data_IF_479596631735
#
_entry.id   IF_479596631735
#
_cell.length_a   1.000
_cell.length_b   1.000
_cell.length_c   1.000
_cell.angle_alpha   90.00
_cell.angle_beta   90.00
_cell.angle_gamma   90.00
#
_symmetry.space_group_name_H-M   'P 1'
#
loop_
_entity.id
_entity.type
_entity.pdbx_description
1 polymer ?
#
# COMPACT_ATOMS: atom_id res chain seq x y z
N UNK A 1 13.49 -7.23 -14.86
CA UNK A 1 13.57 -5.69 -13.40
C UNK A 1 12.46 -6.23 -12.60
N UNK A 2 12.62 -7.27 -11.38
CA UNK A 2 12.52 -7.12 -10.27
C UNK A 2 12.72 -6.90 -9.23
N UNK A 3 13.71 -6.48 -8.15
CA UNK A 3 14.34 -5.97 -7.23
C UNK A 3 13.46 -4.49 -7.00
N UNK A 4 13.25 -3.76 -8.10
CA UNK A 4 13.08 -2.15 -7.62
C UNK A 4 11.73 -2.30 -7.08
N UNK A 5 10.73 -3.04 -7.68
CA UNK A 5 9.27 -3.15 -7.19
C UNK A 5 9.51 -3.98 -6.38
N UNK A 6 9.81 -4.41 -5.64
CA UNK A 6 10.01 -5.68 -4.33
C UNK A 6 10.26 -4.63 -3.11
N UNK A 7 11.56 -3.82 -3.62
CA UNK A 7 11.82 -2.67 -2.67
C UNK A 7 10.77 -1.26 -2.44
N UNK A 8 10.55 -1.08 -3.52
CA UNK A 8 8.91 -0.35 -3.53
C UNK A 8 7.85 -0.93 -2.25
N UNK A 9 7.49 -2.26 -2.91
CA UNK A 9 6.66 -2.56 -1.54
C UNK A 9 7.14 -3.22 -0.29
N UNK A 10 8.16 -3.40 -0.20
CA UNK A 10 8.79 -3.31 1.33
C UNK A 10 8.59 -1.69 1.76
N UNK A 11 9.12 -0.71 1.20
CA UNK A 11 8.47 0.86 1.59
C UNK A 11 7.45 0.86 1.88
N UNK A 12 6.52 0.29 1.10
CA UNK A 12 4.74 0.53 1.44
C UNK A 12 4.35 -0.49 2.87
N UNK A 13 4.80 -1.83 3.48
CA UNK A 13 4.74 -1.97 4.54
C UNK A 13 5.49 -1.10 5.10
N UNK A 14 6.09 -0.51 5.32
CA UNK A 14 6.62 0.42 6.70
C UNK A 14 6.16 1.69 6.67
N UNK A 15 5.70 2.01 5.24
CA UNK A 15 4.68 3.26 5.20
C UNK A 15 3.91 3.32 6.58
N UNK A 16 4.10 4.68 7.35
CA UNK A 16 3.26 4.83 8.29
C UNK A 16 1.77 5.33 7.86
N UNK A 17 1.85 5.95 6.77
CA UNK A 17 0.56 6.40 6.73
C UNK A 17 -0.56 4.64 5.92
N UNK A 18 0.31 4.04 5.15
CA UNK A 18 -0.19 2.47 4.94
C UNK A 18 -0.72 1.70 5.99
N UNK A 19 0.04 1.98 7.36
CA UNK A 19 -0.20 1.48 8.39
C UNK A 19 -1.14 2.01 9.28
N UNK A 20 -1.28 3.22 9.49
CA UNK A 20 -2.01 4.06 10.01
C UNK A 20 -3.27 4.03 9.21
N UNK A 21 -3.72 3.51 7.80
CA UNK A 21 -4.85 3.13 7.31
C UNK A 21 -5.30 1.79 7.02
N UNK A 22 -4.47 0.76 7.59
CA UNK A 22 -4.68 -0.99 8.04
C UNK A 22 -5.43 -0.71 9.37
N UNK A 23 -4.39 -0.10 9.96
CA UNK A 23 -5.07 -0.08 11.59
C UNK A 23 -5.89 0.54 12.28
N UNK A 24 -6.97 1.49 10.97
CA UNK A 24 -8.23 2.41 11.56
C UNK A 24 -8.58 2.20 10.26
N UNK A 25 -9.15 1.57 9.29
CA UNK A 25 -9.92 1.16 8.24
C UNK A 25 -11.09 1.97 8.53
N UNK A 26 -12.04 2.40 9.20
CA UNK A 26 -13.18 2.77 9.61
C UNK A 26 -13.02 4.85 9.93
N UNK A 27 -11.74 5.16 9.79
CA UNK A 27 -11.22 6.57 10.00
C UNK A 27 -11.60 7.53 8.65
N UNK A 28 -12.30 8.09 8.69
CA UNK A 28 -12.05 9.33 7.64
C UNK A 28 -10.33 9.67 6.96
N UNK A 29 -9.58 9.24 7.60
CA UNK A 29 -8.06 9.47 7.29
C UNK A 29 -8.15 8.02 6.58
N UNK A 30 -8.46 6.99 6.69
CA UNK A 30 -8.71 5.50 5.38
C UNK A 30 -9.01 5.32 4.51
N UNK A 31 -10.37 6.50 4.52
CA UNK A 31 -11.52 6.70 3.64
C UNK A 31 -10.35 7.74 2.65
N UNK A 32 -9.96 8.39 2.62
CA UNK A 32 -9.27 9.72 2.20
C UNK A 32 -8.07 8.91 1.50
N UNK A 33 -7.28 7.93 2.04
CA UNK A 33 -6.11 7.07 1.98
C UNK A 33 -6.44 6.43 0.96
N UNK A 34 -7.65 5.21 1.13
CA UNK A 34 -8.20 4.36 -0.05
C UNK A 34 -8.02 5.21 -1.33
N UNK A 35 -8.51 6.35 -1.57
CA UNK A 35 -8.02 7.03 -2.79
C UNK A 35 -6.84 7.24 -3.31
N UNK A 36 -6.19 7.75 -2.47
CA UNK A 36 -4.72 7.90 -2.48
C UNK A 36 -3.92 6.85 -2.82
N UNK A 37 -4.23 5.87 -2.63
CA UNK A 37 -3.34 4.24 -2.85
C UNK A 37 -3.59 3.72 -4.17
N UNK A 38 -4.36 4.25 -4.99
CA UNK A 38 -4.44 4.48 -6.13
C UNK A 38 -3.58 5.57 -7.07
N UNK A 39 -2.75 6.21 -6.27
CA UNK A 39 -2.14 7.41 -6.99
C UNK A 39 -0.64 7.00 -6.44
N UNK A 40 -0.58 6.43 -5.10
CA UNK A 40 1.13 6.13 -4.85
C UNK A 40 1.72 5.01 -5.85
N UNK A 41 2.33 5.36 -6.46
CA UNK A 41 3.34 4.32 -7.09
C UNK A 41 3.69 3.26 -6.51
N UNK A 42 3.66 3.10 -4.85
CA UNK A 42 4.26 2.41 -4.61
C UNK A 42 3.02 1.26 -3.75
N UNK A 43 2.02 2.01 -3.48
CA UNK A 43 0.70 1.32 -3.01
C UNK A 43 0.14 0.02 -4.46
N UNK A 44 0.12 1.15 -5.66
CA UNK A 44 0.14 0.12 -6.70
C UNK A 44 0.80 -1.06 -6.99
N UNK A 45 2.40 -0.48 -6.76
CA UNK A 45 3.89 -1.87 -7.11
C UNK A 45 3.14 -2.69 -5.69
N UNK A 46 2.94 -2.53 -4.66
CA UNK A 46 2.80 -3.06 -3.71
C UNK A 46 1.44 -4.31 -3.81
N UNK A 47 0.10 -3.55 -4.46
CA UNK A 47 -0.96 -4.18 -4.50
C UNK A 47 -0.51 -5.08 -5.86
N UNK A 48 -0.02 -4.70 -6.76
CA UNK A 48 0.00 -6.13 -8.18
C UNK A 48 0.88 -6.90 -7.18
N UNK A 49 1.81 -6.81 -6.57
CA UNK A 49 2.79 -7.80 -5.95
C UNK A 49 1.52 -8.28 -4.98
N UNK A 50 0.79 -8.08 -4.08
CA UNK A 50 0.27 -8.60 -3.24
C UNK A 50 -0.78 -9.71 -3.41
N UNK A 51 -1.69 -9.00 -4.68
CA UNK A 51 -2.78 -9.73 -5.55
C UNK A 51 -1.81 -11.43 -5.79
N UNK A 52 -0.76 -11.95 -5.62
CA UNK A 52 -0.61 -13.07 -6.08
C UNK A 52 -0.59 -13.96 -4.83
N UNK A 53 -0.37 -13.07 -3.70
CA UNK A 53 -0.88 -13.89 -2.20
C UNK A 53 -2.33 -13.49 -1.42
N UNK A 54 -3.52 -14.38 -2.30
CA UNK A 54 -4.37 -13.93 -1.34
C UNK A 54 -4.38 -14.29 -0.06
N UNK A 55 -4.55 -13.26 0.82
CA UNK A 55 -5.45 -13.47 2.12
C UNK A 55 -5.82 -11.44 2.30
#
# INVERSE_FOLDING_TARGET
MRIIIKLFAVVCCICPLCIFARRFPDSKFAKGMKGFDNICPFCIAYRKTKSIRVD
#
